data_IF_952246063839
#
_entry.id   IF_952246063839
#
_cell.length_a   1.000
_cell.length_b   1.000
_cell.length_c   1.000
_cell.angle_alpha   90.00
_cell.angle_beta   90.00
_cell.angle_gamma   90.00
#
_symmetry.space_group_name_H-M   'P 1'
#
loop_
_entity.id
_entity.type
_entity.pdbx_description
1 polymer ?
#
# COMPACT_ATOMS: atom_id res chain seq x y z
N UNK A 1 -3.38 -1.55 -18.19
CA UNK A 1 -3.97 -0.43 -16.59
C UNK A 1 -3.90 -1.39 -15.76
N UNK A 2 -2.84 -1.04 -14.87
CA UNK A 2 -2.81 -2.37 -13.91
C UNK A 2 -3.20 -1.71 -12.48
N UNK A 3 -4.02 -2.72 -11.91
CA UNK A 3 -4.64 -2.61 -10.53
C UNK A 3 -3.47 -2.48 -9.34
N UNK A 4 -3.77 -1.28 -8.95
CA UNK A 4 -2.73 -1.47 -7.45
C UNK A 4 -2.95 -3.08 -6.69
N UNK A 5 -1.87 -3.38 -5.98
CA UNK A 5 -2.25 -4.95 -5.14
C UNK A 5 -2.10 -4.32 -3.58
N UNK A 6 -2.39 -3.23 -3.48
CA UNK A 6 -2.29 -2.94 -1.78
C UNK A 6 -3.56 -3.08 -1.69
N UNK A 7 -4.93 -3.08 -2.52
CA UNK A 7 -6.45 -3.32 -2.07
C UNK A 7 -6.68 -4.83 -1.85
N UNK A 8 -5.90 -6.20 -2.48
CA UNK A 8 -5.81 -7.04 -2.24
C UNK A 8 -4.60 -7.87 -1.21
N UNK A 9 -4.59 -6.72 -0.38
CA UNK A 9 -4.03 -7.34 0.90
C UNK A 9 -4.68 -7.33 2.55
N UNK A 10 -4.43 -8.70 3.61
CA UNK A 10 -4.84 -8.26 4.63
C UNK A 10 -4.64 -7.19 5.38
N UNK A 11 -3.94 -6.33 5.09
CA UNK A 11 -3.20 -5.13 5.77
C UNK A 11 -4.15 -3.91 5.45
N UNK A 12 -4.38 -3.83 4.31
CA UNK A 12 -4.75 -2.76 3.51
C UNK A 12 -5.89 -2.13 4.32
N UNK A 13 -5.83 -1.03 4.81
CA UNK A 13 -7.34 -0.33 5.72
C UNK A 13 -8.00 0.63 4.80
N UNK A 14 -7.45 0.95 3.82
CA UNK A 14 -8.69 1.63 2.78
C UNK A 14 -7.26 3.06 1.86
N UNK A 15 -8.53 3.69 1.32
CA UNK A 15 -8.15 5.40 1.03
C UNK A 15 -8.45 6.63 1.32
N UNK A 16 -8.54 7.38 1.56
CA UNK A 16 -9.00 8.93 1.54
C UNK A 16 -10.27 8.79 0.34
N UNK A 17 -11.13 10.38 0.58
CA UNK A 17 -12.25 10.49 -0.04
C UNK A 17 -11.65 11.45 -1.26
N UNK A 18 -10.34 11.54 -1.77
CA UNK A 18 -9.75 12.35 -2.79
C UNK A 18 -9.98 11.92 -3.71
N UNK A 19 -9.71 12.95 -5.01
CA UNK A 19 -9.66 12.50 -6.21
C UNK A 19 -8.95 11.47 -6.77
N UNK A 20 -9.13 10.24 -7.60
CA UNK A 20 -8.19 9.41 -7.59
C UNK A 20 -6.83 10.08 -7.78
N UNK A 21 -6.58 10.62 -8.52
CA UNK A 21 -5.13 11.47 -8.57
C UNK A 21 -4.47 11.95 -7.42
N UNK A 22 -4.80 12.01 -6.65
CA UNK A 22 -4.15 12.14 -5.20
C UNK A 22 -4.36 11.43 -4.14
N UNK A 23 -5.61 10.39 -4.04
CA UNK A 23 -5.49 9.83 -3.42
C UNK A 23 -4.86 9.12 -2.29
N UNK A 24 -4.99 9.27 -1.15
CA UNK A 24 -3.69 8.40 -0.55
C UNK A 24 -4.13 7.28 0.42
N UNK A 25 -3.85 6.09 -0.04
CA UNK A 25 -3.56 5.12 0.08
C UNK A 25 -3.49 4.55 1.71
N UNK A 26 -3.67 3.63 2.42
CA UNK A 26 -3.00 3.68 4.18
C UNK A 26 -3.33 1.77 4.44
N UNK A 27 -2.14 1.41 4.99
CA UNK A 27 -2.39 0.04 5.61
C UNK A 27 -1.70 -0.20 6.98
N UNK A 28 -1.44 -0.94 7.83
CA UNK A 28 -1.07 -1.09 9.30
C UNK A 28 0.92 -1.18 8.48
N UNK A 29 1.10 -1.33 7.65
CA UNK A 29 2.61 -1.00 7.51
C UNK A 29 2.73 0.47 7.03
N UNK A 30 2.16 1.15 6.62
CA UNK A 30 2.09 3.05 6.31
C UNK A 30 1.57 3.11 7.12
N UNK A 31 0.83 3.34 8.20
CA UNK A 31 -0.45 4.00 8.66
C UNK A 31 -0.65 5.55 8.20
N UNK A 32 0.41 6.52 7.64
CA UNK A 32 0.59 7.64 7.50
C UNK A 32 0.69 7.87 5.66
N UNK A 33 0.17 6.46 5.04
CA UNK A 33 0.13 6.92 3.64
C UNK A 33 1.20 5.75 3.02
N UNK A 34 0.96 4.82 2.26
CA UNK A 34 1.94 3.92 0.80
C UNK A 34 2.76 4.53 -0.06
N UNK A 35 3.69 4.58 0.38
CA UNK A 35 4.46 5.01 -0.71
C UNK A 35 3.88 5.09 -2.05
N UNK A 36 4.01 5.96 -2.91
CA UNK A 36 3.97 5.28 -4.52
C UNK A 36 4.57 4.73 -5.31
N UNK A 37 5.89 4.56 -4.94
CA UNK A 37 6.74 3.13 -5.36
C UNK A 37 6.06 1.52 -5.19
N UNK A 38 5.44 1.81 -4.04
CA UNK A 38 4.57 0.37 -3.72
C UNK A 38 3.47 0.25 -4.01
N UNK A 39 2.54 1.48 -4.52
CA UNK A 39 1.00 1.18 -4.92
C UNK A 39 1.01 1.03 -6.13
N UNK A 40 2.56 1.41 -7.27
CA UNK A 40 2.18 1.41 -8.16
C UNK A 40 3.36 0.07 -9.12
N UNK A 41 3.54 -0.85 -7.79
CA UNK A 41 4.23 -1.89 -7.81
C UNK A 41 5.59 -1.97 -8.01
N UNK A 42 6.21 -0.97 -7.92
CA UNK A 42 7.83 -0.55 -8.49
C UNK A 42 8.84 -1.39 -7.43
N UNK A 43 8.33 -1.21 -6.53
CA UNK A 43 8.53 -2.13 -5.07
C UNK A 43 7.43 -2.62 -4.87
N UNK A 44 7.92 -4.28 -5.05
CA UNK A 44 7.07 -5.62 -4.41
C UNK A 44 6.95 -5.24 -2.62
N UNK A 45 6.16 -5.12 -2.37
CA UNK A 45 6.26 -5.38 -0.65
C UNK A 45 6.53 -7.05 0.22
N UNK A 46 6.98 -7.58 -0.92
CA UNK A 46 7.36 -8.87 -0.45
C UNK A 46 8.41 -9.35 0.27
N UNK A 47 9.43 -7.87 0.40
CA UNK A 47 10.78 -7.85 1.69
C UNK A 47 10.61 -6.83 2.17
N UNK A 48 11.07 -6.88 3.41
CA UNK A 48 10.89 -5.66 4.43
C UNK A 48 11.45 -4.63 4.22
N UNK A 49 10.96 -3.44 4.10
CA UNK A 49 11.98 -2.34 4.28
C UNK A 49 11.95 -1.47 4.96
N UNK A 50 12.80 -0.24 5.16
CA UNK A 50 12.83 0.86 6.32
C UNK A 50 11.31 1.15 6.36
N UNK A 51 10.94 1.18 7.57
CA UNK A 51 9.52 2.03 7.77
C UNK A 51 8.06 1.59 7.66
N UNK A 52 8.28 -0.12 7.03
CA UNK A 52 7.16 -0.67 6.86
C UNK A 52 6.38 -1.33 7.82
N UNK A 53 6.87 -1.02 9.44
CA UNK A 53 6.08 -1.44 10.63
C UNK A 53 6.50 -2.77 10.75
N UNK A 54 6.94 -4.02 9.77
CA UNK A 54 7.18 -5.18 9.72
C UNK A 54 6.18 -5.62 9.25
N UNK A 55 5.47 -5.15 8.45
CA UNK A 55 4.46 -6.23 7.80
C UNK A 55 4.90 -6.36 6.31
N UNK A 56 4.00 -7.54 5.70
CA UNK A 56 4.52 -7.58 4.23
C UNK A 56 3.13 -8.04 3.54
N UNK A 57 3.22 -7.86 2.24
CA UNK A 57 1.95 -8.49 1.32
C UNK A 57 1.76 -9.62 2.08
N UNK A 58 0.55 -9.62 2.36
CA UNK A 58 -0.62 -11.27 2.65
C UNK A 58 -1.45 -11.06 1.73
N UNK A 59 -2.02 -12.08 0.41
CA UNK A 59 -3.26 -12.17 0.08
C UNK A 59 -4.85 -12.15 1.26
N UNK A 60 -5.39 -11.27 0.82
CA UNK A 60 -6.99 -11.10 1.31
C UNK A 60 -7.58 -12.38 1.39
#
# INVERSE_FOLDING_TARGET
MDIPLCPMCKHYTGHDNAPVCKRTHTCKAFPNGIPLEIIFNKIQHTNSIPGDNGYLFELL
#
